data_IF_420090781024
#
_entry.id   IF_420090781024
#
_cell.length_a   1.000
_cell.length_b   1.000
_cell.length_c   1.000
_cell.angle_alpha   90.00
_cell.angle_beta   90.00
_cell.angle_gamma   90.00
#
_symmetry.space_group_name_H-M   'P 1'
#
loop_
_entity.id
_entity.type
_entity.pdbx_description
1 polymer ?
#
# COMPACT_ATOMS: atom_id res chain seq x y z
N UNK A 1 -16.05 16.01 -1.01
CA UNK A 1 -16.73 14.20 -0.38
C UNK A 1 -15.56 13.51 -0.71
N UNK A 2 -14.92 12.98 -1.98
CA UNK A 2 -14.57 12.48 -2.43
C UNK A 2 -13.12 11.71 -1.50
N UNK A 3 -11.74 12.74 -1.73
CA UNK A 3 -10.77 13.10 -1.28
C UNK A 3 -11.01 12.89 0.11
N UNK A 4 -11.96 13.41 0.93
CA UNK A 4 -11.88 13.09 2.30
C UNK A 4 -11.97 11.67 2.76
N UNK A 5 -13.16 10.70 2.13
CA UNK A 5 -12.81 9.28 2.22
C UNK A 5 -11.43 8.88 1.50
N UNK A 6 -11.07 9.15 0.11
CA UNK A 6 -9.55 8.73 -0.12
C UNK A 6 -8.62 8.74 1.32
N UNK A 7 -8.74 9.90 2.01
CA UNK A 7 -7.74 10.15 3.12
C UNK A 7 -8.10 9.16 4.16
N UNK A 8 -9.30 9.22 4.65
CA UNK A 8 -9.63 7.92 5.43
C UNK A 8 -9.60 6.75 5.39
N UNK A 9 -9.64 6.70 3.84
CA UNK A 9 -9.35 5.04 3.59
C UNK A 9 -7.27 4.66 3.34
N UNK A 10 -6.79 5.80 3.43
CA UNK A 10 -5.50 5.35 3.32
C UNK A 10 -4.77 5.30 4.74
N UNK A 11 -5.40 6.18 5.52
CA UNK A 11 -5.36 6.09 6.74
C UNK A 11 -5.79 4.89 7.67
N UNK A 12 -7.09 4.37 7.34
CA UNK A 12 -7.11 3.15 7.72
C UNK A 12 -6.58 1.74 7.65
N UNK A 13 -6.31 1.81 6.20
CA UNK A 13 -5.89 1.07 5.50
C UNK A 13 -3.94 0.87 5.94
N UNK A 14 -3.50 2.23 6.39
CA UNK A 14 -2.32 2.01 5.82
C UNK A 14 -2.09 1.31 7.74
N UNK A 15 -2.73 1.63 8.62
CA UNK A 15 -2.62 0.97 10.22
C UNK A 15 -1.48 -0.01 10.15
N UNK A 16 -1.56 -1.39 9.76
CA UNK A 16 -0.44 -2.28 9.94
C UNK A 16 1.00 -2.41 9.24
N UNK A 17 1.04 -1.21 8.65
CA UNK A 17 2.25 -1.03 7.87
C UNK A 17 2.72 0.53 7.51
N UNK A 18 2.01 1.26 7.12
CA UNK A 18 2.23 3.07 6.76
C UNK A 18 1.91 3.72 7.33
N UNK A 19 2.69 4.77 7.43
CA UNK A 19 2.74 5.75 9.32
C UNK A 19 1.41 6.90 9.12
N UNK A 20 0.87 6.80 7.92
CA UNK A 20 0.02 7.94 7.67
C UNK A 20 -1.48 8.48 8.18
N UNK A 21 -1.23 7.60 10.23
CA UNK A 21 -1.89 7.86 10.78
C UNK A 21 -0.89 8.09 12.33
N UNK A 22 0.08 8.01 12.20
CA UNK A 22 0.70 8.40 13.23
C UNK A 22 0.87 9.55 14.19
N UNK A 23 0.67 10.20 14.90
CA UNK A 23 0.84 11.34 15.69
C UNK A 23 0.99 10.69 17.23
N UNK A 24 2.30 11.10 17.51
CA UNK A 24 2.86 11.23 18.49
C UNK A 24 3.53 12.96 19.44
N UNK A 25 3.14 12.74 20.13
CA UNK A 25 3.56 14.19 21.45
C UNK A 25 4.92 14.13 21.49
N UNK A 26 5.53 13.46 21.13
CA UNK A 26 7.36 13.85 21.49
C UNK A 26 7.96 12.97 20.69
N UNK A 27 9.70 13.80 19.91
CA UNK A 27 10.64 12.89 19.52
C UNK A 27 10.51 11.60 19.43
N UNK A 28 10.23 10.70 18.34
CA UNK A 28 10.62 8.95 18.26
C UNK A 28 11.49 8.91 17.20
N UNK A 29 11.71 7.48 17.30
CA UNK A 29 12.18 6.81 16.45
C UNK A 29 11.26 6.19 15.93
N UNK A 30 11.66 5.81 14.11
CA UNK A 30 10.44 5.35 12.98
C UNK A 30 11.15 4.29 12.25
N UNK A 31 10.70 3.79 11.65
CA UNK A 31 10.73 2.75 10.11
C UNK A 31 11.24 3.28 9.42
N UNK A 32 10.00 4.39 9.10
CA UNK A 32 9.62 5.36 7.87
C UNK A 32 9.60 6.61 7.93
N UNK A 33 9.51 7.94 7.59
CA UNK A 33 9.17 9.09 7.17
C UNK A 33 8.85 9.07 5.35
N UNK A 34 7.57 9.53 5.39
CA UNK A 34 7.19 9.78 4.08
C UNK A 34 8.04 10.95 3.34
N UNK A 35 8.54 11.09 2.12
CA UNK A 35 9.42 11.65 1.98
C UNK A 35 8.62 13.66 1.50
N UNK A 36 7.13 13.75 1.86
CA UNK A 36 6.66 15.12 1.86
C UNK A 36 7.03 16.29 3.06
N UNK A 37 7.36 15.25 4.16
CA UNK A 37 7.97 16.10 5.30
C UNK A 37 9.16 15.78 5.70
N UNK A 38 10.19 15.50 4.99
CA UNK A 38 11.53 15.08 5.69
C UNK A 38 13.01 15.60 5.45
N UNK A 39 13.64 15.72 6.18
CA UNK A 39 15.36 16.34 6.20
C UNK A 39 16.25 15.00 6.33
N UNK A 40 17.36 14.96 4.98
CA UNK A 40 18.25 14.13 5.25
C UNK A 40 19.67 14.96 5.51
N UNK A 41 20.17 14.21 6.22
CA UNK A 41 22.11 14.61 6.29
C UNK A 41 22.74 14.55 5.18
N UNK A 42 23.18 15.27 4.00
CA UNK A 42 23.37 15.42 2.20
C UNK A 42 24.74 13.86 3.09
N UNK A 43 25.50 13.90 3.71
CA UNK A 43 26.38 12.89 3.79
C UNK A 43 25.81 11.08 3.87
N UNK A 44 24.44 11.21 4.88
CA UNK A 44 23.89 9.45 4.81
C UNK A 44 23.43 9.48 3.67
N UNK A 45 22.78 10.47 2.77
CA UNK A 45 22.51 10.30 1.65
C UNK A 45 23.08 9.94 0.34
N UNK A 46 24.54 10.44 0.46
CA UNK A 46 25.36 10.14 -0.65
C UNK A 46 26.01 8.44 -0.02
N UNK A 47 25.93 8.49 1.16
CA UNK A 47 26.79 6.60 1.28
C UNK A 47 25.89 6.06 1.15
N UNK A 48 24.36 6.44 1.29
CA UNK A 48 23.51 5.17 0.39
C UNK A 48 22.89 5.08 -0.54
N UNK A 49 23.48 6.21 -1.33
CA UNK A 49 23.42 6.10 -2.85
C UNK A 49 21.94 6.95 -3.27
N UNK A 50 21.82 7.55 -2.52
CA UNK A 50 19.96 8.28 -2.14
C UNK A 50 19.16 7.73 -2.96
N UNK A 51 18.00 8.13 -3.31
CA UNK A 51 16.77 7.05 -4.21
C UNK A 51 16.99 6.59 -5.64
N UNK A 52 16.22 5.39 -5.14
CA UNK A 52 16.60 4.42 -6.38
C UNK A 52 15.03 4.69 -7.58
N UNK A 53 15.66 5.22 -8.45
CA UNK A 53 14.91 5.39 -9.58
C UNK A 53 14.18 4.60 -10.36
N UNK A 54 14.78 3.43 -10.05
CA UNK A 54 14.06 1.63 -10.80
C UNK A 54 12.80 1.66 -10.27
N UNK A 55 11.91 2.05 -8.80
CA UNK A 55 10.95 1.98 -8.51
C UNK A 55 9.78 2.72 -8.79
N UNK A 56 8.34 2.04 -9.07
CA UNK A 56 7.63 2.92 -9.15
C UNK A 56 7.28 3.82 -8.26
N UNK A 57 7.12 3.15 -7.11
CA UNK A 57 6.37 3.78 -5.94
C UNK A 57 7.66 3.16 -4.88
N UNK A 58 7.06 3.79 -3.44
CA UNK A 58 7.94 2.78 -2.16
C UNK A 58 9.44 3.49 -1.70
N UNK A 59 9.81 4.43 -3.14
CA UNK A 59 11.15 4.74 -3.15
C UNK A 59 11.69 5.27 -1.88
N UNK A 60 10.83 5.60 -1.19
CA UNK A 60 11.18 6.83 0.23
C UNK A 60 11.30 5.59 1.16
N UNK A 61 10.29 4.36 1.32
CA UNK A 61 10.41 3.27 2.10
C UNK A 61 11.73 2.89 1.82
N UNK A 62 11.98 2.14 0.98
CA UNK A 62 13.42 1.33 0.26
C UNK A 62 14.27 2.29 1.31
N UNK A 63 14.80 3.65 0.42
CA UNK A 63 15.81 4.37 0.81
C UNK A 63 15.63 4.62 2.40
N UNK A 64 14.59 4.76 3.17
CA UNK A 64 15.21 4.31 4.45
C UNK A 64 15.07 3.20 5.23
N UNK A 65 14.44 1.89 4.54
CA UNK A 65 15.42 0.39 5.06
C UNK A 65 17.07 0.85 4.61
N UNK A 66 17.52 1.48 3.59
CA UNK A 66 19.26 1.70 3.24
C UNK A 66 19.55 2.08 4.31
N UNK A 67 18.78 3.09 4.44
CA UNK A 67 19.59 4.09 5.76
C UNK A 67 19.89 3.58 7.21
N UNK A 68 18.93 2.85 7.60
CA UNK A 68 18.54 1.97 9.01
C UNK A 68 19.63 0.48 8.73
N UNK A 69 19.78 0.03 7.64
CA UNK A 69 20.58 -0.78 7.52
C UNK A 69 22.25 -0.55 8.20
N UNK A 70 21.99 0.98 7.40
CA UNK A 70 23.65 1.22 8.13
C UNK A 70 24.16 1.87 9.10
N UNK A 71 23.20 1.50 9.89
CA UNK A 71 23.00 1.71 11.59
C UNK A 71 22.54 3.31 11.55
N UNK A 72 22.13 4.12 11.13
CA UNK A 72 21.61 5.24 11.34
C UNK A 72 19.56 4.79 11.62
N UNK A 73 19.42 6.17 12.39
CA UNK A 73 17.85 6.26 12.94
C UNK A 73 17.47 7.33 12.24
N UNK A 74 15.92 6.88 12.25
CA UNK A 74 14.95 7.85 11.25
C UNK A 74 13.99 8.18 12.35
N UNK A 75 14.07 10.04 12.41
CA UNK A 75 13.42 10.58 13.93
C UNK A 75 12.23 10.65 13.16
N UNK A 76 10.85 11.01 14.13
CA UNK A 76 9.95 11.78 14.26
C UNK A 76 9.92 12.73 14.58
N UNK A 77 9.51 14.16 14.20
CA UNK A 77 9.21 15.35 15.16
C UNK A 77 7.39 15.58 15.08
N UNK A 78 7.23 15.54 15.98
CA UNK A 78 5.61 16.20 16.28
C UNK A 78 5.44 18.10 15.74
N UNK A 79 6.97 18.67 15.55
CA UNK A 79 6.45 20.06 15.63
C UNK A 79 6.70 20.37 13.90
N UNK A 80 7.14 19.32 13.02
CA UNK A 80 7.79 19.03 11.50
C UNK A 80 5.79 18.71 11.08
N UNK A 81 5.10 19.64 11.01
CA UNK A 81 3.54 19.74 10.56
C UNK A 81 3.86 19.88 8.61
N UNK A 82 3.42 19.51 8.39
CA UNK A 82 2.82 19.93 7.04
C UNK A 82 1.32 19.06 6.42
N UNK A 83 0.58 19.99 5.55
CA UNK A 83 -0.79 19.60 4.92
C UNK A 83 -1.22 18.79 3.75
N UNK A 84 -1.72 17.89 3.60
CA UNK A 84 -1.61 16.74 2.48
C UNK A 84 -2.50 17.23 1.53
N UNK A 85 -2.66 17.24 0.08
CA UNK A 85 -3.64 17.09 -0.37
C UNK A 85 -3.86 15.59 -0.87
N UNK A 86 -5.17 15.02 -0.61
CA UNK A 86 -5.68 13.52 -1.33
C UNK A 86 -6.01 13.53 -2.60
N UNK A 87 -6.25 12.33 -2.91
CA UNK A 87 -6.22 12.71 -4.88
C UNK A 87 -8.11 12.83 -4.99
N UNK A 88 -7.76 13.77 -6.17
CA UNK A 88 -9.49 14.72 -6.43
C UNK A 88 -10.13 13.25 -7.14
N UNK A 89 -9.99 12.70 -7.67
CA UNK A 89 -10.30 11.71 -8.61
C UNK A 89 -10.33 10.15 -8.79
N UNK A 90 -11.37 9.28 -8.81
CA UNK A 90 -11.51 7.83 -9.02
C UNK A 90 -9.92 7.38 -10.21
N UNK A 91 -9.86 8.12 -10.74
CA UNK A 91 -9.12 7.61 -12.07
C UNK A 91 -7.15 7.57 -11.11
N UNK A 92 -7.41 8.65 -10.67
CA UNK A 92 -5.71 9.14 -9.65
C UNK A 92 -5.89 8.04 -8.90
N UNK A 93 -6.66 7.87 -7.93
CA UNK A 93 -7.02 6.47 -7.14
C UNK A 93 -6.34 5.23 -7.18
N UNK A 94 -7.08 5.10 -8.37
CA UNK A 94 -6.66 3.62 -9.51
C UNK A 94 -5.51 3.40 -9.87
N UNK A 95 -4.88 4.37 -10.58
CA UNK A 95 -3.75 4.54 -10.84
C UNK A 95 -2.65 4.51 -9.67
N UNK A 96 -2.91 5.19 -8.68
CA UNK A 96 -1.95 5.19 -7.19
C UNK A 96 -2.13 3.37 -6.71
N UNK A 97 -3.14 3.01 -6.67
CA UNK A 97 -3.44 1.12 -5.68
C UNK A 97 -2.62 0.52 -7.05
N UNK A 98 -2.73 0.68 -7.88
CA UNK A 98 -2.15 0.21 -9.08
C UNK A 98 -0.21 0.10 -9.42
N UNK A 99 0.06 1.70 -8.86
CA UNK A 99 1.10 1.56 -8.49
C UNK A 99 2.08 1.20 -7.77
N UNK A 100 1.52 1.41 -6.57
CA UNK A 100 1.86 0.90 -4.93
C UNK A 100 2.05 -0.71 -4.95
N UNK A 101 1.14 -1.16 -5.78
CA UNK A 101 1.25 -2.90 -5.57
C UNK A 101 2.60 -3.15 -6.75
N UNK A 102 2.66 -2.20 -7.66
CA UNK A 102 3.80 -2.67 -8.24
C UNK A 102 5.33 -1.72 -7.75
N UNK A 103 5.33 -1.12 -7.13
CA UNK A 103 6.39 -0.50 -6.64
C UNK A 103 6.71 -1.59 -5.13
N UNK A 104 5.40 -1.91 -4.64
CA UNK A 104 5.57 -3.02 -3.41
C UNK A 104 6.20 -4.13 -2.94
N UNK A 105 6.53 -4.41 -4.48
CA UNK A 105 6.91 -6.07 -4.89
C UNK A 105 8.13 -5.58 -6.03
N UNK A 106 8.43 -4.44 -6.27
CA UNK A 106 9.80 -4.34 -6.08
C UNK A 106 10.67 -3.87 -5.53
N UNK A 107 10.27 -2.96 -4.38
CA UNK A 107 11.12 -3.51 -2.92
C UNK A 107 11.22 -4.73 -2.36
N UNK A 108 10.52 -5.77 -2.29
CA UNK A 108 10.14 -6.62 -1.93
C UNK A 108 11.66 -7.73 -2.74
N UNK A 109 11.66 -7.61 -3.90
CA UNK A 109 12.66 -8.44 -4.71
C UNK A 109 14.09 -8.01 -4.66
N UNK A 110 14.55 -6.23 -3.85
CA UNK A 110 15.71 -5.92 -3.65
C UNK A 110 15.58 -6.09 -2.25
N UNK A 111 14.36 -6.16 -1.14
CA UNK A 111 15.12 -6.60 0.30
C UNK A 111 14.02 -7.26 0.71
N UNK A 112 13.78 -8.74 0.82
CA UNK A 112 12.75 -9.45 1.32
C UNK A 112 11.52 -9.32 2.52
N UNK A 113 13.33 -9.17 3.18
CA UNK A 113 12.37 -8.49 4.57
C UNK A 113 11.40 -7.43 4.78
N UNK A 114 11.45 -6.07 3.35
CA UNK A 114 10.45 -5.81 3.10
C UNK A 114 8.74 -6.05 3.44
N UNK A 115 8.91 -7.34 2.73
CA UNK A 115 7.73 -8.55 2.44
C UNK A 115 6.77 -8.82 4.03
N UNK A 116 5.46 -8.34 4.08
CA UNK A 116 5.09 -8.34 5.08
C UNK A 116 3.81 -9.70 4.81
N UNK A 117 3.50 -10.41 5.10
CA UNK A 117 2.10 -11.28 4.83
C UNK A 117 1.07 -10.70 3.59
N UNK A 118 0.45 -9.52 4.62
CA UNK A 118 -0.59 -8.58 4.18
C UNK A 118 -0.27 -8.16 2.80
N UNK A 119 0.59 -7.93 2.71
CA UNK A 119 1.47 -7.52 1.46
C UNK A 119 1.25 -8.44 -0.15
N UNK A 120 1.08 -9.55 0.12
CA UNK A 120 1.01 -10.56 -0.63
C UNK A 120 -0.59 -10.94 -0.57
N UNK A 121 -1.34 -10.88 0.52
CA UNK A 121 -2.89 -11.13 0.43
C UNK A 121 -3.83 -11.13 -0.61
N UNK A 122 -4.06 -9.71 -1.38
CA UNK A 122 -4.45 -9.47 -2.26
C UNK A 122 -4.11 -10.29 -3.84
N UNK A 123 -2.66 -10.35 -4.29
CA UNK A 123 -2.54 -10.72 -5.09
C UNK A 123 -2.63 -12.17 -4.80
N UNK A 124 -2.24 -13.00 -3.92
CA UNK A 124 -2.66 -14.45 -3.94
C UNK A 124 -4.47 -14.59 -3.69
N UNK A 125 -5.18 -13.65 -3.05
CA UNK A 125 -6.45 -14.35 -3.66
C UNK A 125 -6.79 -14.04 -4.79
N UNK A 126 -6.16 -13.36 -5.50
CA UNK A 126 -6.73 -12.76 -6.97
C UNK A 126 -5.90 -13.94 -7.94
N UNK A 127 -5.27 -14.44 -7.52
CA UNK A 127 -4.44 -15.72 -8.12
C UNK A 127 -5.37 -16.43 -8.00
N UNK A 128 -5.89 -17.23 -6.71
CA UNK A 128 -6.72 -18.41 -6.53
C UNK A 128 -7.73 -18.26 -6.95
N UNK A 129 -8.29 -17.22 -7.11
CA UNK A 129 -9.98 -17.16 -8.13
C UNK A 129 -9.69 -17.30 -9.73
N UNK A 130 -8.16 -16.51 -10.11
CA UNK A 130 -8.61 -16.89 -11.30
C UNK A 130 -7.96 -18.60 -11.72
N UNK A 131 -7.09 -19.38 -10.72
CA UNK A 131 -7.19 -20.50 -10.87
C UNK A 131 -8.32 -21.50 -10.63
N UNK A 132 -8.56 -20.82 -9.67
CA UNK A 132 -10.37 -21.74 -9.51
C UNK A 132 -11.38 -21.59 -10.47
N UNK A 133 -11.44 -20.46 -11.60
CA UNK A 133 -12.29 -20.37 -12.43
C UNK A 133 -11.36 -21.15 -13.59
N UNK A 134 -10.18 -21.28 -14.01
CA UNK A 134 -10.00 -21.49 -15.13
C UNK A 134 -10.10 -23.53 -14.62
N UNK A 135 -9.97 -23.93 -13.08
CA UNK A 135 -10.10 -25.39 -12.83
C UNK A 135 -11.97 -25.56 -13.13
N UNK A 136 -12.64 -24.83 -13.46
CA UNK A 136 -14.00 -24.97 -13.62
C UNK A 136 -14.37 -25.24 -14.23
N UNK A 137 -13.67 -25.11 -15.70
CA UNK A 137 -13.65 -25.90 -16.94
C UNK A 137 -13.60 -27.60 -17.11
N UNK A 138 -13.24 -28.43 -15.37
CA UNK A 138 -13.18 -29.70 -15.65
C UNK A 138 -14.06 -29.64 -13.95
N UNK A 139 -14.73 -29.12 -13.58
CA UNK A 139 -15.76 -29.27 -12.25
C UNK A 139 -16.06 -28.22 -11.87
N UNK A 140 -17.12 -28.30 -11.98
CA UNK A 140 -18.19 -27.03 -11.49
C UNK A 140 -17.71 -26.80 -9.79
N UNK A 141 -17.26 -27.52 -8.89
CA UNK A 141 -17.08 -27.22 -7.21
C UNK A 141 -16.01 -25.98 -6.98
N UNK A 142 -15.29 -26.21 -8.45
CA UNK A 142 -14.61 -25.11 -8.30
C UNK A 142 -14.50 -23.85 -8.80
N UNK A 143 -15.83 -23.47 -9.52
CA UNK A 143 -16.62 -22.46 -9.73
C UNK A 143 -17.13 -21.64 -8.33
N UNK A 144 -17.78 -23.01 -7.31
CA UNK A 144 -18.34 -22.40 -6.10
C UNK A 144 -17.66 -21.74 -5.71
N UNK A 145 -15.87 -22.45 -5.14
CA UNK A 145 -14.61 -21.93 -5.00
C UNK A 145 -14.65 -20.75 -5.12
N UNK A 146 -14.19 -20.25 -6.22
CA UNK A 146 -14.47 -18.80 -6.74
C UNK A 146 -15.00 -18.14 -6.60
N UNK A 147 -16.79 -18.21 -6.73
CA UNK A 147 -17.86 -17.15 -6.27
C UNK A 147 -17.72 -17.22 -4.72
N UNK A 148 -17.89 -17.86 -4.03
CA UNK A 148 -17.49 -18.41 -2.55
C UNK A 148 -16.36 -17.50 -2.08
N UNK A 149 -15.06 -17.23 -2.37
CA UNK A 149 -14.13 -16.40 -2.01
C UNK A 149 -14.76 -14.86 -3.08
N UNK A 150 -15.23 -14.72 -3.97
CA UNK A 150 -15.81 -13.15 -4.30
C UNK A 150 -16.69 -12.85 -3.17
N UNK A 151 -17.82 -13.47 -2.79
CA UNK A 151 -19.21 -13.21 -1.61
C UNK A 151 -18.33 -12.99 -0.81
N UNK A 152 -17.73 -13.57 0.26
CA UNK A 152 -17.28 -13.33 1.69
C UNK A 152 -16.04 -12.18 1.43
N UNK A 153 -15.07 -11.87 0.15
CA UNK A 153 -14.44 -11.00 0.02
C UNK A 153 -15.59 -9.83 0.04
N UNK A 154 -16.36 -9.74 -0.69
CA UNK A 154 -17.38 -8.69 -0.82
C UNK A 154 -18.19 -7.97 0.36
N UNK A 155 -18.27 -9.54 1.59
CA UNK A 155 -19.42 -8.88 2.41
C UNK A 155 -18.52 -8.03 3.22
N UNK A 156 -16.64 -8.83 3.20
CA UNK A 156 -15.58 -8.19 4.12
C UNK A 156 -15.54 -6.88 3.76
N UNK A 157 -15.56 -6.18 2.64
CA UNK A 157 -15.39 -4.66 2.06
C UNK A 157 -17.01 -3.86 2.45
N UNK A 158 -18.19 -4.70 2.42
CA UNK A 158 -19.52 -4.17 2.80
C UNK A 158 -18.95 -3.97 4.59
N UNK A 159 -18.71 -4.76 5.11
CA UNK A 159 -18.57 -4.25 6.77
C UNK A 159 -17.61 -3.93 6.97
N UNK A 160 -15.98 -3.55 6.29
CA UNK A 160 -15.41 -2.70 6.43
C UNK A 160 -16.02 -1.03 6.20
N UNK A 161 -16.92 -0.83 4.97
CA UNK A 161 -18.08 0.03 4.72
C UNK A 161 -18.43 0.66 5.42
N UNK A 162 -19.35 -0.18 5.89
CA UNK A 162 -20.09 0.07 6.94
C UNK A 162 -19.59 0.58 8.15
N UNK A 163 -18.55 0.25 8.61
CA UNK A 163 -17.59 0.53 9.77
C UNK A 163 -17.14 1.89 9.81
N UNK A 164 -16.58 2.20 8.31
CA UNK A 164 -16.18 3.54 8.09
C UNK A 164 -17.53 4.56 7.55
N UNK A 165 -18.52 3.91 7.23
CA UNK A 165 -19.22 5.14 7.04
C UNK A 165 -20.20 5.37 8.42
N UNK A 166 -20.22 4.73 9.84
CA UNK A 166 -20.86 4.51 11.06
C UNK A 166 -19.80 6.20 11.45
N UNK A 167 -18.67 5.72 11.00
CA UNK A 167 -17.84 6.99 11.60
C UNK A 167 -18.19 8.55 10.69
N UNK A 168 -17.90 8.62 9.81
CA UNK A 168 -18.19 9.75 8.70
C UNK A 168 -19.07 9.62 7.76
N UNK A 169 -20.28 9.27 7.76
CA UNK A 169 -21.88 9.29 7.82
C UNK A 169 -22.22 7.71 6.38
N UNK A 170 -23.23 7.61 6.92
CA UNK A 170 -23.64 6.79 6.13
C UNK A 170 -23.88 6.54 4.44
N UNK A 171 -24.34 8.06 4.07
CA UNK A 171 -24.10 8.88 2.59
C UNK A 171 -22.85 8.35 1.79
N UNK A 172 -21.57 7.77 2.07
CA UNK A 172 -20.18 7.33 2.30
C UNK A 172 -19.93 5.67 1.95
N UNK A 173 -20.85 5.21 2.48
CA UNK A 173 -20.86 3.69 2.17
C UNK A 173 -20.55 3.01 0.95
N UNK A 174 -21.44 3.37 -0.29
CA UNK A 174 -20.87 3.12 -1.50
C UNK A 174 -19.43 3.71 -2.28
N UNK A 175 -19.17 4.92 -1.65
CA UNK A 175 -18.04 5.42 -1.99
C UNK A 175 -16.98 4.45 -1.17
N UNK A 176 -16.80 4.27 0.17
CA UNK A 176 -15.56 3.49 0.99
C UNK A 176 -16.23 1.92 -0.18
N UNK A 177 -16.78 1.04 0.05
CA UNK A 177 -17.07 0.45 -0.68
C UNK A 177 -16.00 0.15 -2.10
N UNK A 178 -16.35 0.63 -2.84
CA UNK A 178 -15.92 1.04 -4.13
C UNK A 178 -13.97 1.35 -3.83
N UNK A 179 -13.65 2.38 -3.28
CA UNK A 179 -12.57 2.63 -2.75
C UNK A 179 -11.58 1.46 -2.35
N UNK A 180 -12.17 0.92 -1.21
CA UNK A 180 -11.67 -0.36 -0.64
C UNK A 180 -11.54 -1.56 -2.26
N UNK A 181 -12.06 -1.94 -2.84
CA UNK A 181 -12.93 -2.19 -3.91
C UNK A 181 -11.60 -2.28 -4.69
N UNK A 182 -11.11 -0.91 -5.39
CA UNK A 182 -10.15 -0.28 -6.33
C UNK A 182 -8.97 -0.90 -5.30
N UNK A 183 -8.87 -0.27 -4.38
CA UNK A 183 -7.37 -0.76 -3.34
C UNK A 183 -6.66 -1.88 -3.60
N UNK A 184 -7.72 -3.01 -3.11
CA UNK A 184 -7.63 -4.20 -3.31
C UNK A 184 -7.35 -5.13 -4.40
N UNK A 185 -8.24 -4.55 -5.59
CA UNK A 185 -7.56 -4.90 -7.11
C UNK A 185 -6.76 -4.83 -7.59
N UNK A 186 -6.62 -3.03 -7.63
CA UNK A 186 -5.70 -2.18 -8.03
C UNK A 186 -3.93 -2.52 -7.66
N UNK A 187 -3.97 -2.76 -5.77
CA UNK A 187 -3.03 -3.17 -5.38
C UNK A 187 -2.13 -4.56 -6.07
N UNK A 188 -3.52 -5.73 -5.82
CA UNK A 188 -3.43 -7.04 -5.74
C UNK A 188 -2.46 -7.83 -7.48
N UNK A 189 -3.29 -7.17 -8.52
CA UNK A 189 -2.78 -6.71 -9.96
C UNK A 189 -1.88 -5.97 -10.08
N UNK A 190 -1.55 -4.60 -9.33
CA UNK A 190 -0.43 -4.01 -9.70
C UNK A 190 0.79 -5.01 -8.89
N UNK A 191 0.89 -5.79 -7.63
CA UNK A 191 1.89 -6.36 -7.67
C UNK A 191 2.08 -7.29 -8.00
N UNK A 192 0.94 -8.40 -8.76
CA UNK A 192 1.78 -9.42 -9.67
C UNK A 192 2.49 -8.86 -10.84
N UNK A 193 1.74 -8.05 -11.21
CA UNK A 193 2.93 -7.27 -12.39
C UNK A 193 4.08 -6.31 -12.03
N UNK A 194 4.50 -6.40 -10.61
CA UNK A 194 5.77 -5.73 -10.11
C UNK A 194 6.54 -6.87 -10.27
N UNK A 195 6.43 -8.57 -10.15
CA UNK A 195 6.84 -9.57 -10.13
C UNK A 195 7.60 -9.58 -11.64
N UNK A 196 7.11 -8.78 -12.93
CA UNK A 196 7.76 -8.92 -13.79
C UNK A 196 8.40 -7.77 -14.20
N UNK A 197 8.62 -6.63 -13.34
CA UNK A 197 9.15 -5.33 -13.69
C UNK A 197 10.42 -5.60 -13.43
N UNK A 198 11.47 -5.26 -13.98
CA UNK A 198 12.73 -5.36 -13.34
C UNK A 198 12.89 -4.01 -12.34
N UNK A 199 14.15 -4.54 -11.75
CA UNK A 199 14.55 -3.89 -10.57
C UNK A 199 15.89 -3.77 -10.31
N UNK A 200 16.67 -2.46 -10.15
CA UNK A 200 18.16 -2.15 -10.02
C UNK A 200 18.53 -2.04 -8.27
N UNK A 201 19.17 -2.75 -7.89
CA UNK A 201 20.15 -2.23 -6.85
C UNK A 201 20.74 -0.71 -6.97
N UNK A 202 20.75 0.07 -6.09
CA UNK A 202 21.36 2.03 -6.30
C UNK A 202 22.92 1.17 -6.38
N UNK A 203 23.79 1.51 -7.10
CA UNK A 203 25.41 1.44 -7.21
C UNK A 203 25.62 2.61 -6.27
N UNK A 204 26.50 2.02 -4.99
CA UNK A 204 27.19 3.11 -4.37
C UNK A 204 28.85 2.75 -4.83
#
# INVERSE_FOLDING_TARGET
>A
AFAKCVGVILSFLSKPGARYGFCEEEVREIYHNPTCNVMYRKSVLEEVGGFNHSLVTVDDEELDYRIRENGYRILYTPDAVVYHYRRPTWGRFMKMAWNYGIGRMQAIKLHRDMGRWFHYTPSLIISAIFFLSILSLSNMVYLWGALSILIIGGIGIGAMSLYLGSKTGMRDFLRYYALIAIWFWGWGLGFIRGVFKPVKEVGV
#
